data_IF_488864777735
#
_entry.id   IF_488864777735
#
_cell.length_a   1.000
_cell.length_b   1.000
_cell.length_c   1.000
_cell.angle_alpha   90.00
_cell.angle_beta   90.00
_cell.angle_gamma   90.00
#
_symmetry.space_group_name_H-M   'P 1'
#
loop_
_entity.id
_entity.type
_entity.pdbx_description
1 polymer ?
#
# COMPACT_ATOMS: atom_id res chain seq x y z
N UNK A 1 -7.12 45.32 -23.01
CA UNK A 1 -7.58 43.93 -24.12
C UNK A 1 -6.50 42.75 -23.42
N UNK A 2 -6.95 41.58 -23.27
CA UNK A 2 -6.78 40.71 -22.06
C UNK A 2 -5.52 39.95 -22.35
N UNK A 3 -4.75 39.98 -21.15
CA UNK A 3 -3.33 39.68 -20.72
C UNK A 3 -3.34 38.19 -20.33
N UNK A 4 -4.53 37.86 -20.32
CA UNK A 4 -5.17 36.82 -19.17
C UNK A 4 -4.65 35.53 -20.09
N UNK A 5 -4.75 35.37 -21.62
CA UNK A 5 -4.58 34.27 -21.92
C UNK A 5 -2.99 33.53 -21.95
N UNK A 6 -2.57 34.29 -22.26
CA UNK A 6 -0.77 33.99 -22.19
C UNK A 6 -0.02 33.65 -20.94
N UNK A 7 -0.56 34.21 -19.58
CA UNK A 7 -0.30 33.85 -18.32
C UNK A 7 -1.01 32.59 -17.94
N UNK A 8 -2.21 32.29 -18.43
CA UNK A 8 -3.00 30.95 -17.99
C UNK A 8 -2.01 30.22 -18.27
N UNK A 9 -1.81 29.64 -20.08
CA UNK A 9 -1.10 28.88 -20.79
C UNK A 9 0.50 28.68 -19.94
N UNK A 10 1.29 30.13 -19.49
CA UNK A 10 2.64 29.71 -19.27
C UNK A 10 2.31 28.93 -17.69
N UNK A 11 1.23 29.20 -16.66
CA UNK A 11 1.26 28.84 -15.34
C UNK A 11 0.54 27.14 -15.40
N UNK A 12 -0.17 26.89 -16.25
CA UNK A 12 -0.15 25.68 -16.70
C UNK A 12 0.81 24.41 -16.95
N UNK A 13 1.27 25.17 -17.86
CA UNK A 13 2.93 24.99 -18.09
C UNK A 13 3.47 24.41 -17.12
N UNK A 14 3.73 25.48 -16.00
CA UNK A 14 4.78 25.40 -14.96
C UNK A 14 4.29 23.90 -14.03
N UNK A 15 2.70 24.40 -13.90
CA UNK A 15 1.76 23.37 -12.75
C UNK A 15 1.95 22.02 -13.55
N UNK A 16 1.92 21.64 -14.51
CA UNK A 16 1.91 20.44 -15.10
C UNK A 16 3.37 19.92 -15.18
N UNK A 17 4.56 20.87 -14.81
CA UNK A 17 5.77 20.39 -15.10
C UNK A 17 5.89 19.91 -13.47
N UNK A 18 5.50 20.81 -12.66
CA UNK A 18 5.98 20.68 -11.18
C UNK A 18 5.33 19.21 -11.37
N UNK A 19 4.27 18.90 -11.48
CA UNK A 19 3.08 17.45 -11.25
C UNK A 19 4.40 16.20 -11.44
N UNK A 20 4.68 16.62 -12.73
CA UNK A 20 5.43 15.23 -13.79
C UNK A 20 6.85 15.14 -12.91
N UNK A 21 7.40 15.99 -12.59
CA UNK A 21 8.77 15.93 -11.63
C UNK A 21 8.73 15.53 -10.27
N UNK A 22 7.30 15.57 -9.41
CA UNK A 22 7.06 15.04 -8.09
C UNK A 22 6.38 13.66 -8.22
N UNK A 23 6.09 13.34 -9.43
CA UNK A 23 5.32 11.65 -9.85
C UNK A 23 6.71 11.58 -10.05
N UNK A 24 7.61 11.48 -11.07
CA UNK A 24 8.57 10.53 -11.16
C UNK A 24 9.93 10.55 -9.92
N UNK A 25 9.44 11.55 -9.26
CA UNK A 25 10.43 11.18 -7.76
C UNK A 25 9.35 10.34 -7.17
N UNK A 26 8.31 9.96 -6.54
CA UNK A 26 7.66 9.04 -6.03
C UNK A 26 8.07 7.10 -6.93
N UNK A 27 7.82 7.77 -8.12
CA UNK A 27 8.34 6.32 -8.73
C UNK A 27 9.92 6.01 -8.73
N UNK A 28 10.85 6.84 -8.83
CA UNK A 28 12.08 6.61 -8.01
C UNK A 28 12.35 5.89 -6.69
N UNK A 29 11.61 6.76 -6.27
CA UNK A 29 11.29 6.26 -4.75
C UNK A 29 10.56 4.61 -4.38
N UNK A 30 9.79 4.68 -5.29
CA UNK A 30 9.08 3.16 -5.36
C UNK A 30 9.93 2.14 -6.01
N UNK A 31 10.75 2.65 -7.20
CA UNK A 31 12.01 1.48 -8.05
C UNK A 31 13.34 1.13 -7.06
N UNK A 32 13.46 2.74 -6.98
CA UNK A 32 15.18 2.39 -6.72
C UNK A 32 15.61 2.95 -5.00
N UNK A 33 14.29 2.55 -4.10
CA UNK A 33 14.51 2.80 -2.38
C UNK A 33 15.50 1.33 -2.68
N UNK A 34 16.83 1.62 -2.18
CA UNK A 34 17.93 0.95 -1.59
C UNK A 34 17.66 0.91 -0.29
N UNK A 35 16.64 1.14 0.38
CA UNK A 35 15.65 1.06 1.75
C UNK A 35 16.01 0.31 1.62
N UNK A 36 15.22 -0.33 3.46
CA UNK A 36 14.45 -1.41 4.02
C UNK A 36 13.22 -1.73 3.56
N UNK A 37 12.82 -2.80 3.49
CA UNK A 37 11.38 -2.93 2.71
C UNK A 37 10.49 -2.37 3.52
N UNK A 38 10.65 -2.19 4.54
CA UNK A 38 9.46 -1.45 5.67
C UNK A 38 9.24 -0.08 5.24
N UNK A 39 9.95 0.78 4.67
CA UNK A 39 10.32 2.07 3.89
C UNK A 39 9.31 2.09 2.87
N UNK A 40 9.53 1.10 2.16
CA UNK A 40 8.67 0.77 1.04
C UNK A 40 7.31 0.66 1.21
N UNK A 41 6.83 -0.79 1.61
CA UNK A 41 6.02 -0.69 2.68
C UNK A 41 4.90 0.59 2.83
N UNK A 42 5.84 1.18 3.66
CA UNK A 42 4.92 2.99 4.14
C UNK A 42 4.44 3.84 3.12
N UNK A 43 5.65 3.98 2.38
CA UNK A 43 5.24 4.35 1.51
C UNK A 43 4.27 4.38 0.10
N UNK A 44 4.29 2.83 -0.10
CA UNK A 44 3.07 2.49 -1.09
C UNK A 44 1.59 2.66 0.18
N UNK A 45 1.37 2.30 1.63
CA UNK A 45 0.75 2.71 1.99
C UNK A 45 0.42 4.22 2.59
N UNK A 46 1.01 4.59 1.87
CA UNK A 46 0.80 6.34 2.10
C UNK A 46 0.07 6.80 1.11
N UNK A 47 1.03 6.24 -0.49
CA UNK A 47 0.66 6.15 -1.53
C UNK A 47 -1.54 5.84 -1.90
N UNK A 48 -1.65 4.61 -1.53
CA UNK A 48 -2.85 4.27 -1.47
C UNK A 48 -3.64 5.10 -0.30
N UNK A 49 -3.84 5.60 0.72
CA UNK A 49 -4.29 6.47 1.76
C UNK A 49 -4.17 7.93 1.41
N UNK A 50 -3.59 8.51 0.18
CA UNK A 50 -3.93 9.50 -0.27
C UNK A 50 -4.60 9.38 -1.78
N UNK A 51 -5.38 8.39 -2.26
CA UNK A 51 -6.06 7.67 -3.27
C UNK A 51 -5.22 8.02 -4.59
N UNK A 52 -4.09 8.21 -4.70
CA UNK A 52 -3.39 8.39 -6.00
C UNK A 52 -2.39 6.82 -6.48
N UNK A 53 -2.54 6.19 -5.28
CA UNK A 53 -2.21 4.44 -5.88
C UNK A 53 -2.55 4.31 -7.57
N UNK A 54 -3.72 5.10 -8.19
CA UNK A 54 -3.93 4.48 -9.38
C UNK A 54 -2.78 4.95 -10.48
N UNK A 55 -1.57 6.25 -9.87
CA UNK A 55 -0.93 6.60 -10.86
C UNK A 55 0.93 6.06 -11.02
N UNK A 56 0.70 4.86 -9.80
CA UNK A 56 1.78 3.82 -9.99
C UNK A 56 1.49 2.50 -9.50
N UNK A 57 0.24 2.04 -9.80
CA UNK A 57 -0.47 0.76 -10.19
C UNK A 57 0.74 -0.34 -10.61
N UNK A 58 1.50 0.08 -11.68
CA UNK A 58 2.57 -0.79 -12.04
C UNK A 58 3.79 -1.27 -11.01
N UNK A 59 3.84 0.05 -10.77
CA UNK A 59 5.12 -0.05 -9.75
C UNK A 59 5.43 -0.68 -8.44
N UNK A 60 3.73 -0.39 -7.89
CA UNK A 60 3.47 -1.39 -6.61
C UNK A 60 3.16 -2.83 -6.80
N UNK A 61 2.48 -3.62 -8.03
CA UNK A 61 2.30 -4.72 -8.35
C UNK A 61 3.81 -5.39 -8.82
N UNK A 62 4.44 -4.27 -9.05
CA UNK A 62 5.95 -5.32 -9.62
C UNK A 62 6.66 -5.47 -8.10
N UNK A 63 6.66 -4.46 -7.11
CA UNK A 63 7.12 -4.52 -5.57
C UNK A 63 6.66 -5.31 -4.92
N UNK A 64 5.08 -5.72 -4.87
CA UNK A 64 4.52 -7.09 -4.40
C UNK A 64 4.80 -8.12 -4.96
N UNK A 65 5.19 -8.69 -6.17
CA UNK A 65 5.73 -9.66 -6.80
C UNK A 65 7.09 -9.75 -6.20
N UNK A 66 8.16 -9.03 -6.24
CA UNK A 66 9.82 -9.16 -5.24
C UNK A 66 9.49 -9.22 -4.21
N UNK A 67 8.32 -8.60 -3.51
CA UNK A 67 8.50 -9.28 -1.83
C UNK A 67 7.81 -10.83 -2.07
N UNK A 68 6.89 -11.07 -2.44
CA UNK A 68 6.13 -12.21 -2.66
C UNK A 68 7.22 -13.08 -2.94
N UNK A 69 7.80 -13.04 -4.19
CA UNK A 69 9.10 -14.00 -4.52
C UNK A 69 10.52 -13.97 -3.50
N UNK A 70 10.77 -13.03 -2.80
CA UNK A 70 11.69 -13.22 -1.91
C UNK A 70 10.92 -13.92 -0.32
N UNK A 71 9.81 -14.25 -0.09
CA UNK A 71 9.29 -14.54 0.67
C UNK A 71 9.09 -16.28 0.66
N UNK A 72 8.76 -16.17 -0.44
CA UNK A 72 9.33 -18.08 -1.39
C UNK A 72 9.92 -18.81 -0.97
N UNK A 73 11.26 -17.87 -0.96
CA UNK A 73 12.71 -18.04 -1.65
C UNK A 73 13.79 -18.08 -0.41
N UNK A 74 13.46 -17.37 0.94
CA UNK A 74 13.85 -17.08 1.53
C UNK A 74 13.08 -17.45 3.53
N UNK A 75 13.93 -18.10 4.28
CA UNK A 75 13.04 -18.18 5.39
C UNK A 75 13.12 -16.25 5.92
N UNK A 76 12.73 -15.52 5.47
CA UNK A 76 13.09 -14.09 5.58
C UNK A 76 12.43 -13.90 6.48
N UNK A 77 10.82 -14.28 6.70
CA UNK A 77 9.91 -14.01 7.58
C UNK A 77 10.37 -13.59 9.22
N UNK A 78 11.54 -14.17 9.12
CA UNK A 78 11.74 -14.38 11.22
C UNK A 78 12.46 -13.00 10.87
N UNK A 79 13.15 -12.45 9.48
CA UNK A 79 14.00 -11.03 9.80
C UNK A 79 13.30 -9.82 9.83
N UNK A 80 11.56 -9.56 9.38
CA UNK A 80 11.08 -8.44 9.46
C UNK A 80 10.44 -8.21 10.92
N UNK A 81 10.40 -6.91 11.41
CA UNK A 81 9.26 -6.57 12.41
C UNK A 81 7.78 -7.10 12.62
N UNK A 82 7.53 -7.50 13.33
CA UNK A 82 5.65 -7.53 13.47
C UNK A 82 5.03 -6.42 13.02
N UNK A 83 5.55 -5.28 12.88
CA UNK A 83 4.89 -4.09 12.43
C UNK A 83 4.94 -4.00 10.59
N UNK A 84 6.41 -4.48 9.85
CA UNK A 84 5.81 -4.41 8.71
C UNK A 84 5.70 -5.74 7.92
N UNK A 85 5.32 -6.71 8.90
CA UNK A 85 4.64 -7.99 8.14
C UNK A 85 3.34 -7.42 8.63
N UNK A 86 2.58 -7.27 9.56
CA UNK A 86 1.30 -6.81 9.43
C UNK A 86 1.08 -5.63 8.62
N UNK A 87 1.98 -4.87 8.15
CA UNK A 87 1.50 -3.76 6.98
C UNK A 87 1.54 -4.59 5.72
N UNK A 88 2.33 -5.39 5.46
CA UNK A 88 2.72 -6.13 4.02
C UNK A 88 0.83 -7.55 4.21
N UNK A 89 1.00 -8.03 5.03
CA UNK A 89 -0.40 -8.71 5.12
C UNK A 89 -1.43 -7.97 4.95
N UNK A 90 -1.64 -6.30 5.03
CA UNK A 90 -3.04 -5.78 4.84
C UNK A 90 -2.92 -5.16 3.67
N UNK A 91 -1.28 -5.27 3.00
CA UNK A 91 -1.66 -4.28 1.21
C UNK A 91 -2.37 -5.44 0.37
N UNK A 92 -1.16 -6.76 0.86
CA UNK A 92 -1.69 -7.98 0.03
C UNK A 92 -2.97 -8.46 -0.24
N UNK A 93 -3.87 -7.90 0.97
CA UNK A 93 -5.36 -8.24 1.11
C UNK A 93 -5.93 -7.28 -0.13
N UNK A 94 -5.79 -6.19 0.31
CA UNK A 94 -6.22 -5.09 -0.41
C UNK A 94 -6.11 -5.40 -2.28
N UNK A 95 -4.85 -5.55 -2.32
CA UNK A 95 -4.69 -6.12 -4.05
C UNK A 95 -5.00 -7.48 -4.20
N UNK A 96 -5.46 -8.47 -3.10
CA UNK A 96 -6.36 -9.46 -3.82
C UNK A 96 -5.60 -10.52 -3.84
N UNK A 97 -4.19 -10.32 -3.21
CA UNK A 97 -3.29 -11.66 -3.45
C UNK A 97 -3.73 -13.12 -2.61
N UNK A 98 -3.67 -13.85 -2.89
CA UNK A 98 -3.94 -15.18 -1.87
C UNK A 98 -2.64 -15.41 -0.48
N UNK A 99 -2.83 -14.69 0.09
CA UNK A 99 -1.91 -15.28 1.44
C UNK A 99 -2.67 -16.17 1.90
N UNK A 100 -1.95 -17.26 2.25
CA UNK A 100 -1.95 -18.49 3.07
C UNK A 100 -1.45 -18.18 4.89
N UNK A 101 -2.43 -18.07 5.71
CA UNK A 101 -2.29 -18.00 7.10
C UNK A 101 -1.76 -19.09 7.27
N UNK A 102 -0.55 -19.27 7.48
CA UNK A 102 0.68 -20.66 7.85
C UNK A 102 -0.15 -21.14 8.76
N UNK A 103 -0.43 -22.99 8.85
CA UNK A 103 -1.47 -23.73 9.58
C UNK A 103 -1.86 -23.06 11.20
N UNK A 104 -3.00 -22.01 11.48
CA UNK A 104 -3.07 -22.19 12.78
C UNK A 104 -2.99 -22.87 13.30
N UNK A 105 -1.41 -22.68 14.49
CA UNK A 105 -1.42 -23.54 15.74
C UNK A 105 -2.63 -23.53 16.56
N UNK A 106 -3.03 -24.65 17.20
CA UNK A 106 -4.41 -25.37 17.87
C UNK A 106 -3.96 -23.75 19.24
N UNK A 107 -5.06 -22.57 19.22
CA UNK A 107 -5.13 -22.33 20.23
C UNK A 107 -6.19 -22.95 21.05
N UNK A 108 -5.57 -23.18 21.90
CA UNK A 108 -6.45 -23.56 23.06
C UNK A 108 -7.94 -22.87 23.58
N UNK A 109 -8.63 -22.88 22.53
CA UNK A 109 -9.93 -22.54 23.10
C UNK A 109 -10.12 -22.45 24.39
N UNK A 110 -10.57 -21.83 25.32
CA UNK A 110 -11.36 -21.14 26.57
C UNK A 110 -12.75 -21.30 26.09
N UNK A 111 -13.74 -21.83 26.14
CA UNK A 111 -15.03 -22.03 25.56
C UNK A 111 -15.78 -20.81 26.03
N UNK A 112 -15.61 -20.10 24.86
CA UNK A 112 -16.79 -18.71 25.08
C UNK A 112 -18.29 -19.27 25.37
N UNK A 113 -18.73 -18.75 26.31
CA UNK A 113 -20.45 -19.06 26.31
C UNK A 113 -21.46 -18.28 25.62
N UNK A 114 -22.30 -19.40 25.22
CA UNK A 114 -22.93 -18.68 23.86
C UNK A 114 -24.08 -17.80 23.84
N UNK A 115 -23.64 -16.55 24.82
CA UNK A 115 -24.21 -15.96 25.01
C UNK A 115 -24.36 -14.15 24.96
N UNK A 116 -23.42 -14.16 23.64
CA UNK A 116 -23.64 -12.98 23.12
C UNK A 116 -23.40 -13.16 21.32
N UNK A 117 -24.14 -12.72 20.69
CA UNK A 117 -24.27 -12.76 19.43
C UNK A 117 -24.09 -11.33 19.17
N UNK A 118 -22.91 -10.79 18.51
CA UNK A 118 -22.33 -9.94 18.32
C UNK A 118 -23.29 -9.42 17.37
N UNK A 119 -23.82 -9.06 16.35
CA UNK A 119 -24.64 -8.36 15.30
C UNK A 119 -24.15 -7.89 14.58
N UNK A 120 -23.88 -7.65 13.83
CA UNK A 120 -23.13 -7.11 12.87
C UNK A 120 -23.83 -6.44 12.11
N UNK A 121 -25.45 -5.80 12.39
CA UNK A 121 -26.01 -4.59 11.23
C UNK A 121 -25.23 -3.46 12.61
N UNK A 122 -24.32 -2.41 11.87
CA UNK A 122 -24.03 -1.02 12.25
C UNK A 122 -23.02 -0.38 11.29
N UNK A 123 -23.59 -0.41 9.91
CA UNK A 123 -23.04 0.36 8.93
C UNK A 123 -21.49 0.74 8.43
N UNK A 124 -20.55 0.08 7.66
CA UNK A 124 -19.74 0.24 7.22
C UNK A 124 -20.63 0.71 5.34
N UNK A 125 -20.51 1.47 5.02
CA UNK A 125 -21.03 2.37 4.07
C UNK A 125 -20.58 3.71 4.30
N UNK A 126 -19.50 3.19 3.41
CA UNK A 126 -19.29 5.39 2.62
C UNK A 126 -19.55 6.63 2.87
N UNK A 127 -18.83 7.49 3.54
CA UNK A 127 -18.98 8.80 2.73
C UNK A 127 -17.55 9.12 2.35
#
# INVERSE_FOLDING_TARGET
MWDWGVRHFELWGAYSKERDTLKNEVRRMLVCAEGEWTEKLILVNTIEWLGVGYHFSEEIEDMLAEMQNAHETSESYKKYDLFTTALFFGILRQHGYKVTSGKPKPCRARKLDSSTRISFDSAIILE
#
